data_IF_158633404367
#
_entry.id   IF_158633404367
#
_cell.length_a   1.000
_cell.length_b   1.000
_cell.length_c   1.000
_cell.angle_alpha   90.00
_cell.angle_beta   90.00
_cell.angle_gamma   90.00
#
_symmetry.space_group_name_H-M   'P 1'
#
loop_
_entity.id
_entity.type
_entity.pdbx_description
1 polymer ?
#
# COMPACT_ATOMS: atom_id res chain seq x y z
N UNK A 1 -9.58 32.07 -8.58
CA UNK A 1 -8.78 31.36 -8.51
C UNK A 1 -8.05 31.54 -10.38
N UNK A 2 -6.55 31.52 -10.39
CA UNK A 2 -5.99 31.14 -12.13
C UNK A 2 -6.37 30.27 -12.05
N UNK A 3 -7.10 29.84 -13.32
CA UNK A 3 -7.03 28.41 -14.64
C UNK A 3 -5.90 27.34 -14.06
N UNK A 4 -4.64 27.91 -13.93
CA UNK A 4 -3.76 26.49 -13.75
C UNK A 4 -3.82 26.31 -11.73
N UNK A 5 -4.15 26.71 -10.89
CA UNK A 5 -4.03 26.51 -10.13
C UNK A 5 -5.54 25.55 -9.94
N UNK A 6 -6.70 25.94 -10.80
CA UNK A 6 -7.45 24.69 -10.48
C UNK A 6 -7.10 23.63 -11.30
N UNK A 7 -6.65 23.27 -12.19
CA UNK A 7 -5.85 21.94 -12.82
C UNK A 7 -5.04 21.56 -11.62
N UNK A 8 -3.90 22.34 -10.80
CA UNK A 8 -3.25 21.97 -9.38
C UNK A 8 -3.75 21.54 -8.95
N UNK A 9 -4.83 22.21 -8.26
CA UNK A 9 -5.99 21.45 -7.36
C UNK A 9 -6.60 20.19 -7.55
N UNK A 10 -6.88 20.35 -8.93
CA UNK A 10 -7.55 18.82 -9.41
C UNK A 10 -6.34 17.51 -9.43
N UNK A 11 -5.07 18.11 -10.09
CA UNK A 11 -4.11 16.89 -9.79
C UNK A 11 -3.69 16.68 -8.27
N UNK A 12 -3.52 17.65 -7.04
CA UNK A 12 -3.41 17.28 -6.09
C UNK A 12 -4.71 16.72 -5.65
N UNK A 13 -5.72 16.65 -5.88
CA UNK A 13 -6.72 15.55 -5.28
C UNK A 13 -6.69 14.44 -5.62
N UNK A 14 -6.78 14.30 -6.89
CA UNK A 14 -6.60 12.66 -7.59
C UNK A 14 -5.79 12.11 -6.88
N UNK A 15 -4.06 12.66 -6.62
CA UNK A 15 -3.13 12.31 -6.10
C UNK A 15 -3.48 11.42 -4.75
N UNK A 16 -4.27 12.64 -4.06
CA UNK A 16 -4.46 12.62 -2.67
C UNK A 16 -5.41 11.18 -2.24
N UNK A 17 -6.22 11.31 -3.00
CA UNK A 17 -6.95 9.84 -3.06
C UNK A 17 -6.59 8.85 -3.50
N UNK A 18 -5.70 8.52 -4.26
CA UNK A 18 -4.81 7.25 -4.78
C UNK A 18 -3.89 7.00 -3.86
N UNK A 19 -3.12 8.16 -2.99
CA UNK A 19 -2.14 8.05 -1.96
C UNK A 19 -2.63 7.74 -0.47
N UNK A 20 -4.38 7.89 0.01
CA UNK A 20 -5.07 7.38 0.69
C UNK A 20 -5.79 6.08 0.42
N UNK A 21 -5.95 5.45 -0.80
CA UNK A 21 -6.50 4.06 -0.90
C UNK A 21 -5.10 3.24 -0.75
N UNK A 22 -4.08 3.36 -1.82
CA UNK A 22 -3.06 2.69 -1.22
C UNK A 22 -2.34 2.44 0.36
N UNK A 23 -2.58 3.79 1.55
CA UNK A 23 -2.60 3.77 2.39
C UNK A 23 -3.72 2.24 3.52
N UNK A 24 -4.88 2.27 2.54
CA UNK A 24 -5.98 1.61 2.86
C UNK A 24 -5.41 -0.12 2.58
N UNK A 25 -5.10 -0.03 1.37
CA UNK A 25 -4.56 -1.60 1.01
C UNK A 25 -3.30 -1.95 1.82
N UNK A 26 -2.35 -0.82 2.44
CA UNK A 26 -1.05 -1.31 3.04
C UNK A 26 -1.50 -1.89 4.46
N UNK A 27 -2.42 -1.47 4.94
CA UNK A 27 -2.82 -1.74 6.29
C UNK A 27 -3.75 -3.22 6.38
N UNK A 28 -5.08 -3.01 4.88
CA UNK A 28 -5.06 -4.38 4.87
C UNK A 28 -4.33 -5.86 4.59
N UNK A 29 -3.12 -5.26 3.72
CA UNK A 29 -1.90 -6.26 3.65
C UNK A 29 -1.35 -6.18 5.18
N UNK A 30 -1.02 -5.70 5.71
CA UNK A 30 -0.30 -5.89 7.04
C UNK A 30 -1.25 -6.66 8.21
N UNK A 31 -2.82 -6.11 8.04
CA UNK A 31 -3.70 -7.04 9.04
C UNK A 31 -3.53 -8.73 8.08
N UNK A 32 -3.62 -8.96 7.17
CA UNK A 32 -3.39 -10.28 6.61
C UNK A 32 -2.32 -11.15 6.90
N UNK A 33 -1.27 -10.15 6.61
CA UNK A 33 0.59 -10.53 6.25
C UNK A 33 1.34 -10.20 7.44
N UNK A 34 1.14 -11.09 7.99
CA UNK A 34 2.40 -11.40 9.12
C UNK A 34 3.40 -12.75 8.99
N UNK A 35 4.50 -12.57 8.05
CA UNK A 35 4.98 -13.85 7.99
C UNK A 35 6.25 -14.80 8.91
N UNK A 36 6.09 -13.93 10.24
CA UNK A 36 6.50 -14.62 11.15
C UNK A 36 5.54 -15.36 12.27
N UNK A 37 4.41 -14.79 11.65
CA UNK A 37 3.37 -15.42 12.59
C UNK A 37 3.13 -16.56 12.14
N UNK A 38 3.29 -17.84 13.28
CA UNK A 38 2.16 -19.08 12.96
C UNK A 38 0.88 -19.20 12.22
N UNK A 39 0.31 -17.61 12.09
CA UNK A 39 -1.45 -17.72 11.73
C UNK A 39 -0.98 -17.50 10.04
N UNK A 40 -0.12 -16.67 9.68
CA UNK A 40 0.26 -16.87 8.40
C UNK A 40 0.16 -17.89 7.88
N UNK A 41 1.46 -18.73 7.80
CA UNK A 41 1.75 -20.28 7.32
C UNK A 41 0.23 -21.12 7.86
N UNK A 42 -0.34 -20.83 8.32
CA UNK A 42 -1.00 -21.79 9.02
C UNK A 42 -2.63 -21.70 8.59
N UNK A 43 -3.10 -20.29 8.42
CA UNK A 43 -4.04 -19.85 7.85
C UNK A 43 -4.34 -19.18 6.51
N UNK A 44 -3.39 -18.40 6.00
CA UNK A 44 -3.42 -17.06 5.05
C UNK A 44 -3.02 -18.28 4.07
N UNK A 45 -2.00 -18.75 3.83
CA UNK A 45 -1.36 -19.48 3.04
C UNK A 45 -2.06 -20.96 2.40
N UNK A 46 -2.79 -21.60 3.77
CA UNK A 46 -3.13 -22.95 3.76
C UNK A 46 -5.14 -22.39 3.18
N UNK A 47 -5.63 -21.11 3.31
CA UNK A 47 -6.34 -21.02 3.24
C UNK A 47 -6.88 -19.97 1.69
N UNK A 48 -7.71 -20.75 0.78
CA UNK A 48 -7.81 -20.07 -0.65
C UNK A 48 -8.80 -18.90 -0.36
N UNK A 49 -9.20 -18.66 0.46
CA UNK A 49 -10.22 -17.04 1.03
C UNK A 49 -9.11 -16.09 1.39
N UNK A 50 -8.09 -16.19 2.37
CA UNK A 50 -7.32 -15.79 2.54
C UNK A 50 -6.50 -15.34 1.70
N UNK A 51 -5.75 -16.25 1.40
CA UNK A 51 -4.53 -16.17 0.08
C UNK A 51 -4.74 -15.13 -0.83
N UNK A 52 -5.90 -15.64 -1.60
CA UNK A 52 -6.77 -14.70 -2.80
C UNK A 52 -7.15 -13.75 -2.44
N UNK A 53 -7.48 -12.94 -0.75
CA UNK A 53 -7.60 -11.40 -0.22
C UNK A 53 -5.82 -10.74 -0.29
N UNK A 54 -4.74 -11.26 0.17
CA UNK A 54 -3.73 -10.98 0.28
C UNK A 54 -3.42 -10.75 -1.22
N UNK A 55 -3.56 -11.39 -2.36
CA UNK A 55 -3.26 -11.22 -3.32
C UNK A 55 -3.87 -9.72 -4.67
N UNK A 56 -5.14 -10.42 -4.44
CA UNK A 56 -5.81 -9.27 -4.64
C UNK A 56 -5.50 -7.94 -4.52
N UNK A 57 -5.80 -7.60 -2.99
CA UNK A 57 -4.63 -5.95 -2.58
C UNK A 57 -3.06 -5.66 -2.54
N UNK A 58 -2.71 -6.76 -3.00
CA UNK A 58 -1.22 -6.38 -3.48
C UNK A 58 -1.35 -6.26 -4.87
N UNK A 59 -2.21 -6.74 -5.43
CA UNK A 59 -2.34 -6.48 -7.48
C UNK A 59 -3.05 -5.26 -7.38
N UNK A 60 -4.28 -4.67 -6.45
CA UNK A 60 -4.49 -3.29 -6.40
C UNK A 60 -3.36 -2.43 -5.56
N UNK A 61 -2.50 -2.63 -5.10
CA UNK A 61 -1.50 -1.67 -4.62
C UNK A 61 -0.46 -1.30 -5.62
N UNK A 62 -0.17 -2.39 -6.46
CA UNK A 62 0.55 -2.15 -7.53
C UNK A 62 0.13 -1.31 -8.55
N UNK A 63 -1.21 -1.67 -8.93
CA UNK A 63 -1.62 -1.21 -9.64
C UNK A 63 -2.09 0.46 -9.76
N UNK A 64 -2.46 0.99 -8.22
CA UNK A 64 -2.60 2.61 -8.23
C UNK A 64 -1.18 2.81 -7.28
N UNK A 65 -0.25 2.13 -7.17
CA UNK A 65 1.43 2.94 -7.09
C UNK A 65 1.98 3.04 -8.50
N UNK A 66 1.28 1.70 -9.34
CA UNK A 66 1.58 2.38 -10.89
C UNK A 66 1.05 3.49 -11.61
N UNK A 67 -0.30 4.09 -11.18
CA UNK A 67 -0.97 5.49 -11.99
C UNK A 67 0.17 6.95 -11.08
N UNK A 68 1.04 6.54 -9.94
CA UNK A 68 1.83 7.67 -9.43
C UNK A 68 3.05 7.85 -9.96
N UNK A 69 3.70 6.91 -10.34
CA UNK A 69 4.78 6.87 -10.83
C UNK A 69 5.16 6.65 -12.46
N UNK A 70 4.07 6.34 -13.33
CA UNK A 70 4.34 6.36 -14.87
C UNK A 70 4.10 7.00 -15.99
N UNK A 71 5.22 8.02 -16.25
CA UNK A 71 4.96 8.97 -16.61
C UNK A 71 4.33 9.25 -17.64
N UNK A 72 3.16 8.33 -18.47
CA UNK A 72 1.90 8.19 -19.12
C UNK A 72 0.60 8.25 -18.50
N UNK A 73 0.93 8.53 -17.30
CA UNK A 73 -0.41 8.59 -16.49
C UNK A 73 -0.80 10.00 -16.17
N UNK A 74 -1.88 10.35 -16.34
CA UNK A 74 -2.15 12.11 -16.10
C UNK A 74 -2.12 12.72 -14.08
N UNK A 75 -1.84 11.43 -13.60
CA UNK A 75 -2.10 11.91 -12.24
C UNK A 75 -0.60 11.07 -11.71
N UNK A 76 0.34 11.42 -12.20
CA UNK A 76 1.58 10.43 -11.69
C UNK A 76 2.45 11.89 -10.68
N UNK A 77 3.17 11.35 -10.15
CA UNK A 77 3.70 12.97 -8.81
C UNK A 77 4.85 13.54 -9.96
N UNK A 78 5.77 13.06 -10.74
CA UNK A 78 6.45 13.84 -11.76
C UNK A 78 5.74 14.45 -12.60
N UNK A 79 4.53 14.43 -13.28
CA UNK A 79 3.85 15.28 -13.90
C UNK A 79 3.30 16.92 -13.17
N UNK A 80 3.00 15.94 -11.56
CA UNK A 80 2.76 17.21 -10.79
C UNK A 80 3.85 18.64 -10.42
N UNK A 81 5.11 17.43 -10.44
CA UNK A 81 6.38 18.12 -10.45
C UNK A 81 6.56 19.15 -11.30
N UNK A 82 6.37 19.37 -12.58
CA UNK A 82 6.68 19.16 -13.86
C UNK A 82 5.91 20.14 -14.29
N UNK A 83 4.22 20.41 -13.78
CA UNK A 83 3.13 21.44 -13.83
C UNK A 83 3.27 22.59 -13.23
N UNK A 84 3.86 22.25 -11.67
CA UNK A 84 3.89 22.63 -10.73
C UNK A 84 5.38 24.38 -11.30
N UNK A 85 6.27 23.67 -12.20
CA UNK A 85 7.49 23.94 -12.61
C UNK A 85 7.25 25.44 -13.45
N UNK A 86 6.66 24.43 -14.86
CA UNK A 86 6.05 25.34 -15.74
C UNK A 86 5.35 26.71 -15.87
N UNK A 87 4.68 26.45 -14.50
CA UNK A 87 3.43 27.04 -14.32
C UNK A 87 3.57 28.18 -12.94
N UNK A 88 4.70 28.17 -12.56
CA UNK A 88 4.98 28.14 -10.96
C UNK A 88 4.47 30.02 -10.71
N UNK A 89 4.81 31.31 -12.15
CA UNK A 89 4.27 32.28 -11.80
C UNK A 89 2.83 32.29 -12.04
N UNK A 90 1.81 31.60 -12.56
CA UNK A 90 0.42 31.11 -13.04
C UNK A 90 -0.02 30.75 -12.16
N UNK A 91 0.28 29.62 -10.82
CA UNK A 91 -0.71 29.33 -9.78
C UNK A 91 -0.49 30.55 -8.77
N UNK A 92 -2.04 30.25 -7.85
CA UNK A 92 -1.79 31.21 -7.21
C UNK A 92 -1.44 30.46 -5.27
N UNK A 93 -0.02 30.34 -5.48
CA UNK A 93 0.67 29.30 -4.23
C UNK A 93 0.09 30.55 -3.02
N UNK A 94 -0.10 29.69 -1.85
CA UNK A 94 -0.06 29.76 -0.13
C UNK A 94 1.64 30.42 -0.15
N UNK A 95 2.27 29.51 -0.33
CA UNK A 95 3.69 30.07 -0.50
C UNK A 95 4.44 29.41 -1.79
N UNK A 96 4.85 30.72 -2.40
CA UNK A 96 5.47 30.33 -3.80
C UNK A 96 6.94 29.25 -3.59
N UNK A 97 6.79 28.27 -4.02
CA UNK A 97 7.97 27.37 -4.65
C UNK A 97 8.99 28.00 -4.94
N UNK A 98 10.73 27.71 -5.05
CA UNK A 98 11.38 27.83 -5.96
C UNK A 98 11.73 26.67 -7.09
N UNK A 99 12.14 27.19 -8.18
CA UNK A 99 12.58 26.03 -9.05
C UNK A 99 13.62 25.54 -8.45
N UNK A 100 14.73 25.46 -7.72
CA UNK A 100 15.79 24.86 -7.05
C UNK A 100 15.11 23.60 -6.11
N UNK A 101 13.88 24.27 -5.05
CA UNK A 101 12.93 22.66 -4.04
C UNK A 101 12.12 22.13 -5.01
N UNK A 102 11.62 22.38 -6.05
CA UNK A 102 11.07 21.76 -7.35
C UNK A 102 11.93 20.53 -7.62
N UNK A 103 13.41 21.10 -8.09
CA UNK A 103 14.25 20.32 -8.31
C UNK A 103 14.79 19.36 -7.74
N UNK A 104 14.75 19.90 -6.31
CA UNK A 104 14.79 18.66 -5.24
C UNK A 104 14.10 17.60 -5.61
N UNK A 105 12.44 17.91 -5.60
CA UNK A 105 11.58 17.03 -5.09
C UNK A 105 11.66 15.52 -6.67
N UNK A 106 11.94 16.58 -7.74
CA UNK A 106 12.15 15.45 -8.66
C UNK A 106 13.47 14.50 -8.75
N UNK A 107 14.51 15.12 -8.28
CA UNK A 107 14.93 14.45 -8.00
C UNK A 107 15.04 12.91 -7.21
N UNK A 108 14.32 13.89 -6.02
CA UNK A 108 13.97 12.61 -5.32
C UNK A 108 12.72 11.60 -5.65
N UNK A 109 12.09 11.92 -6.24
CA UNK A 109 10.82 11.12 -6.87
C UNK A 109 12.08 9.98 -7.77
N UNK A 110 13.06 10.97 -8.35
CA UNK A 110 13.91 9.83 -9.52
C UNK A 110 14.99 9.03 -8.73
N UNK A 111 15.64 9.24 -7.53
CA UNK A 111 16.04 8.50 -6.12
C UNK A 111 14.73 7.32 -6.30
N UNK A 112 14.00 7.93 -5.50
CA UNK A 112 12.67 6.22 -5.42
C UNK A 112 12.69 5.05 -6.32
N UNK A 113 13.60 5.70 -7.38
CA UNK A 113 13.21 4.68 -8.71
C UNK A 113 14.03 3.67 -8.89
N UNK A 114 14.36 2.69 -8.24
CA UNK A 114 15.21 1.61 -8.63
C UNK A 114 14.59 0.27 -9.14
N UNK A 115 13.14 0.37 -8.19
CA UNK A 115 11.91 -0.52 -7.95
C UNK A 115 10.84 0.10 -9.37
N UNK A 116 10.75 1.23 -9.71
CA UNK A 116 10.00 1.68 -10.79
C UNK A 116 9.20 0.68 -11.99
N UNK A 117 11.04 -0.02 -12.36
CA UNK A 117 11.02 -0.96 -13.42
C UNK A 117 10.17 -2.09 -13.02
N UNK A 118 10.21 -2.38 -11.79
CA UNK A 118 9.75 -3.72 -11.03
C UNK A 118 8.30 -3.52 -11.16
N UNK A 119 7.80 -2.62 -10.67
CA UNK A 119 6.42 -2.49 -10.31
C UNK A 119 5.02 -1.98 -11.63
N UNK A 120 6.22 -1.81 -12.95
CA UNK A 120 5.84 -1.52 -14.04
C UNK A 120 5.52 -3.17 -14.42
N UNK A 121 6.63 -4.13 -14.38
CA UNK A 121 6.45 -4.60 -14.57
C UNK A 121 5.59 -5.83 -14.21
N UNK A 122 5.19 -5.69 -12.87
CA UNK A 122 4.08 -6.27 -12.19
C UNK A 122 3.28 -6.19 -12.65
N UNK A 123 2.67 -4.60 -12.55
CA UNK A 123 1.79 -4.10 -13.19
C UNK A 123 0.92 -4.65 -14.64
N UNK A 124 2.05 -4.60 -15.91
CA UNK A 124 1.63 -4.72 -17.05
C UNK A 124 1.62 -6.55 -17.55
N UNK A 125 2.73 -7.49 -17.06
CA UNK A 125 3.05 -8.44 -17.07
C UNK A 125 2.34 -9.27 -16.21
N UNK A 126 2.04 -9.42 -14.62
CA UNK A 126 1.92 -9.90 -13.76
C UNK A 126 0.34 -9.57 -13.89
N UNK A 127 -0.20 -8.51 -13.17
CA UNK A 127 -1.44 -8.27 -12.45
C UNK A 127 -2.88 -8.03 -13.94
N UNK A 128 -2.71 -7.08 -14.51
CA UNK A 128 -3.07 -6.50 -15.84
C UNK A 128 -3.58 -7.28 -16.82
N UNK A 129 -2.76 -8.46 -17.38
CA UNK A 129 -2.51 -9.53 -18.76
C UNK A 129 -2.96 -11.15 -17.72
N UNK A 130 -3.37 -11.36 -19.12
CA UNK A 130 -4.09 -12.82 -18.98
C UNK A 130 -2.36 -13.80 -19.15
N UNK A 131 -1.17 -13.47 -19.44
CA UNK A 131 -0.24 -13.66 -20.29
C UNK A 131 0.01 -15.29 -19.82
N UNK A 132 -0.02 -15.65 -20.55
CA UNK A 132 0.79 -17.70 -20.30
C UNK A 132 1.79 -18.10 -19.06
N UNK A 133 2.52 -16.92 -19.61
CA UNK A 133 3.54 -16.73 -19.13
C UNK A 133 4.32 -16.23 -17.79
N UNK A 134 3.02 -16.08 -16.70
CA UNK A 134 3.09 -15.43 -15.65
C UNK A 134 4.37 -15.80 -14.48
N UNK A 135 3.99 -17.48 -14.60
CA UNK A 135 5.21 -17.87 -13.54
C UNK A 135 6.80 -17.78 -14.04
N UNK A 136 7.40 -17.57 -15.15
CA UNK A 136 8.15 -17.01 -15.76
C UNK A 136 8.60 -15.68 -15.44
N UNK A 137 8.24 -14.80 -15.36
CA UNK A 137 8.74 -13.24 -14.47
C UNK A 137 9.50 -13.12 -13.37
N UNK A 138 10.82 -13.08 -13.59
CA UNK A 138 10.97 -12.52 -12.60
C UNK A 138 11.34 -11.03 -11.93
N UNK A 139 10.82 -11.05 -10.98
CA UNK A 139 11.31 -9.29 -10.13
C UNK A 139 11.68 -9.50 -8.82
N UNK A 140 12.50 -8.36 -8.29
CA UNK A 140 13.15 -8.08 -6.74
C UNK A 140 12.32 -6.61 -6.17
N UNK A 141 11.20 -7.01 -5.73
CA UNK A 141 10.64 -5.82 -5.13
C UNK A 141 9.56 -6.80 -3.97
N UNK A 142 10.16 -6.36 -2.87
CA UNK A 142 9.08 -6.70 -1.81
C UNK A 142 8.31 -5.80 -0.89
N UNK A 143 7.37 -6.04 0.23
CA UNK A 143 6.22 -4.97 0.24
C UNK A 143 7.05 -3.74 1.18
N UNK A 144 8.15 -4.54 1.54
CA UNK A 144 9.09 -3.62 2.09
C UNK A 144 9.48 -2.33 1.15
N UNK A 145 9.58 -2.54 0.52
CA UNK A 145 10.39 -1.27 -0.93
C UNK A 145 9.04 -0.77 -1.12
N UNK A 146 7.77 -1.83 -1.48
CA UNK A 146 6.28 -0.97 -1.93
C UNK A 146 6.52 0.42 -0.46
N UNK A 147 6.91 -0.12 0.54
CA UNK A 147 5.98 0.74 1.84
C UNK A 147 7.08 2.02 1.80
N UNK A 148 8.51 1.69 1.24
CA UNK A 148 9.19 3.06 1.29
C UNK A 148 9.09 3.84 0.31
N UNK A 149 8.53 3.02 -0.81
CA UNK A 149 8.24 4.05 -2.11
C UNK A 149 7.16 4.49 -2.17
N UNK A 150 5.87 4.20 -1.30
CA UNK A 150 4.59 5.49 -0.97
C UNK A 150 5.21 6.19 -0.01
N UNK A 151 5.94 5.81 1.17
CA UNK A 151 6.20 6.91 2.07
C UNK A 151 7.24 8.32 1.22
N UNK A 152 8.04 7.98 0.22
CA UNK A 152 8.70 8.85 -0.62
C UNK A 152 7.68 9.26 -1.65
N UNK A 153 6.60 8.93 -2.14
CA UNK A 153 5.49 9.82 -2.71
C UNK A 153 5.09 10.46 -1.94
N UNK A 154 4.56 9.97 -0.73
CA UNK A 154 3.69 11.20 0.17
C UNK A 154 4.44 12.22 0.57
N UNK A 155 6.04 11.88 1.08
CA UNK A 155 6.58 13.06 0.89
C UNK A 155 6.49 13.94 0.41
N UNK A 156 7.00 13.68 -0.91
CA UNK A 156 6.73 14.33 -2.45
C UNK A 156 5.56 15.23 -2.68
N UNK A 157 4.61 14.54 -2.34
CA UNK A 157 3.09 15.38 -2.28
C UNK A 157 2.52 16.29 -1.83
N UNK A 158 3.14 15.90 0.07
CA UNK A 158 3.38 16.99 0.95
C UNK A 158 3.99 18.00 0.92
N UNK A 159 4.83 17.94 0.43
CA UNK A 159 5.85 19.56 -0.08
C UNK A 159 5.09 20.59 -0.68
N UNK A 160 4.69 19.67 -2.25
CA UNK A 160 3.91 20.41 -3.14
C UNK A 160 2.60 20.94 -2.52
N UNK A 161 1.79 20.26 -1.57
CA UNK A 161 0.47 20.25 -1.68
C UNK A 161 0.54 21.83 -0.21
N UNK A 162 1.65 21.34 0.54
CA UNK A 162 2.13 22.89 1.65
C UNK A 162 2.01 24.05 1.09
N UNK A 163 3.27 24.01 -0.06
CA UNK A 163 3.21 25.44 -0.98
C UNK A 163 1.86 25.75 -1.48
N UNK A 164 1.27 24.69 -2.15
CA UNK A 164 -0.04 25.33 -2.50
C UNK A 164 -1.35 25.70 -1.90
N UNK A 165 -1.61 25.35 -0.57
CA UNK A 165 -2.47 25.71 0.49
C UNK A 165 -2.56 25.65 1.58
N UNK A 166 -1.30 25.22 2.10
CA UNK A 166 -0.76 25.53 3.47
C UNK A 166 -1.07 24.08 4.22
N UNK A 167 -1.83 23.41 3.81
CA UNK A 167 -2.22 22.09 4.59
C UNK A 167 -1.48 20.98 4.09
N UNK A 168 -0.73 20.36 5.11
CA UNK A 168 0.00 19.35 5.82
C UNK A 168 -1.15 18.14 5.89
N UNK A 169 -0.45 17.15 4.93
CA UNK A 169 -1.98 15.47 4.88
C UNK A 169 -1.05 14.51 5.70
N UNK A 170 -1.30 13.75 6.63
CA UNK A 170 -0.69 12.88 7.35
C UNK A 170 -2.07 11.52 6.84
N UNK A 171 -0.81 10.66 6.04
CA UNK A 171 -1.42 9.91 5.22
C UNK A 171 -1.57 8.50 6.67
N UNK A 172 -1.14 8.56 7.85
CA UNK A 172 -1.06 7.49 8.65
C UNK A 172 -2.60 7.01 8.63
N UNK A 173 -2.91 5.60 8.19
CA UNK A 173 -4.43 5.20 8.42
C UNK A 173 -3.81 4.12 9.71
N UNK A 174 -4.85 4.15 10.95
CA UNK A 174 -4.37 3.15 12.03
C UNK A 174 -6.07 2.63 12.28
N UNK A 175 -6.00 1.10 11.75
CA UNK A 175 -7.68 0.77 12.22
C UNK A 175 -7.23 -0.27 13.16
N UNK A 176 -7.37 -0.36 13.89
CA UNK A 176 -7.13 -1.94 14.66
C UNK A 176 -7.48 -3.04 14.05
N UNK A 177 -6.52 -4.23 13.95
CA UNK A 177 -6.57 -5.73 13.24
C UNK A 177 -8.22 -5.92 13.15
N UNK A 178 -8.47 -6.40 12.16
CA UNK A 178 -10.22 -7.31 11.89
C UNK A 178 -10.31 -8.03 12.94
N UNK A 179 -11.21 -7.57 14.03
CA UNK A 179 -11.74 -9.01 15.06
C UNK A 179 -11.70 -10.18 14.32
N UNK A 180 -12.16 -10.09 13.14
CA UNK A 180 -12.69 -11.06 11.98
C UNK A 180 -11.26 -12.73 12.24
N UNK A 181 -10.32 -11.38 11.29
CA UNK A 181 -9.01 -11.83 11.84
C UNK A 181 -8.56 -13.03 12.56
N UNK A 182 -8.34 -11.75 14.19
CA UNK A 182 -8.41 -12.33 15.43
C UNK A 182 -8.92 -13.51 16.07
N UNK A 183 -10.41 -13.71 15.78
CA UNK A 183 -11.75 -14.77 15.67
C UNK A 183 -11.09 -16.27 15.07
N UNK A 184 -10.77 -16.05 13.83
CA UNK A 184 -10.16 -17.13 12.84
C UNK A 184 -9.09 -17.83 13.30
N UNK A 185 -8.29 -16.87 14.13
CA UNK A 185 -6.96 -17.73 14.26
C UNK A 185 -7.12 -18.59 15.42
N UNK A 186 -8.56 -17.66 16.59
CA UNK A 186 -8.39 -18.55 17.90
C UNK A 186 -9.48 -19.57 17.70
N UNK A 187 -10.19 -19.49 16.35
CA UNK A 187 -10.93 -20.35 16.08
C UNK A 187 -10.08 -21.99 15.83
N UNK A 188 -8.99 -21.48 14.95
CA UNK A 188 -7.97 -22.14 14.58
C UNK A 188 -7.61 -23.19 15.47
N UNK A 189 -6.95 -21.91 16.46
CA UNK A 189 -6.12 -23.27 17.80
C UNK A 189 -6.98 -23.89 18.58
N UNK A 190 -8.26 -23.46 18.91
CA UNK A 190 -9.47 -24.14 19.27
C UNK A 190 -9.61 -25.55 18.26
N UNK A 191 -9.78 -25.73 17.51
CA UNK A 191 -9.89 -26.55 16.57
C UNK A 191 -8.76 -27.15 16.71
N UNK A 192 -7.58 -27.10 16.59
CA UNK A 192 -6.48 -27.85 16.78
C UNK A 192 -6.51 -28.72 18.19
N UNK A 193 -6.33 -28.18 19.59
CA UNK A 193 -6.74 -28.40 20.27
C UNK A 193 -7.59 -29.35 20.55
N UNK A 194 -8.87 -29.57 20.19
CA UNK A 194 -9.71 -30.25 20.01
C UNK A 194 -9.33 -31.43 18.82
N UNK A 195 -8.64 -31.48 17.60
CA UNK A 195 -8.62 -32.52 17.03
C UNK A 195 -7.07 -33.26 17.92
N UNK A 196 -6.03 -32.77 18.40
CA UNK A 196 -5.22 -33.37 19.46
C UNK A 196 -5.73 -33.95 20.17
N UNK A 197 -6.78 -33.16 21.17
CA UNK A 197 -7.27 -34.34 22.28
C UNK A 197 -7.95 -35.44 21.73
N UNK A 198 -8.89 -35.26 20.69
CA UNK A 198 -9.10 -36.59 20.27
C UNK A 198 -8.37 -37.63 19.81
N UNK A 199 -7.03 -37.09 19.28
CA UNK A 199 -5.99 -38.50 19.13
C UNK A 199 -5.12 -38.72 19.96
N UNK A 200 -5.59 -38.22 21.20
CA UNK A 200 -4.39 -38.26 22.14
C UNK A 200 -5.51 -39.07 23.38
N UNK A 201 -4.66 -40.42 24.27
CA UNK A 201 -5.09 -40.93 25.29
C UNK A 201 -5.47 -39.64 26.21
N UNK A 202 -5.11 -38.76 26.33
CA UNK A 202 -5.22 -37.52 27.40
C UNK A 202 -6.07 -36.21 26.71
N UNK A 203 -7.36 -35.93 27.54
CA UNK A 203 -7.99 -34.96 27.46
C UNK A 203 -7.05 -34.13 27.72
N UNK A 204 -6.98 -33.20 26.39
CA UNK A 204 -5.96 -31.74 26.78
C UNK A 204 -7.20 -30.47 26.18
N UNK A 205 -8.15 -30.75 25.42
CA UNK A 205 -9.58 -30.34 25.37
C UNK A 205 -9.83 -29.53 26.72
N UNK A 206 -9.63 -28.82 27.89
CA UNK A 206 -9.94 -28.35 28.83
C UNK A 206 -10.74 -26.88 28.72
N UNK A 207 -11.26 -26.63 29.41
CA UNK A 207 -12.30 -25.20 29.61
C UNK A 207 -11.44 -24.27 29.64
N UNK A 208 -9.76 -24.65 30.47
CA UNK A 208 -8.96 -23.87 31.05
C UNK A 208 -8.06 -23.17 29.29
N UNK A 209 -7.92 -24.05 28.88
CA UNK A 209 -6.98 -24.04 27.65
C UNK A 209 -7.83 -23.27 26.64
N UNK A 210 -9.37 -23.34 26.54
CA UNK A 210 -9.95 -22.38 25.46
C UNK A 210 -10.31 -21.21 26.11
N UNK A 211 -10.17 -20.97 27.47
CA UNK A 211 -10.59 -19.84 27.77
C UNK A 211 -9.08 -19.06 28.01
N UNK A 212 -7.83 -19.50 27.91
CA UNK A 212 -6.14 -19.30 27.97
C UNK A 212 -6.43 -18.25 26.06
N UNK A 213 -6.73 -18.74 25.06
CA UNK A 213 -6.74 -18.99 23.45
C UNK A 213 -7.72 -17.79 23.32
N UNK A 214 -9.12 -17.69 23.99
CA UNK A 214 -9.88 -16.65 23.74
C UNK A 214 -9.45 -15.55 24.32
N UNK A 215 -8.61 -15.26 25.50
CA UNK A 215 -8.10 -14.50 26.05
C UNK A 215 -7.00 -13.78 25.41
N UNK A 216 -6.17 -14.42 24.84
CA UNK A 216 -5.07 -13.92 23.96
C UNK A 216 -5.52 -12.76 22.68
#
# INVERSE_FOLDING_TARGET
MKENSEILKHKLTEIREILLELECLKQDIRSIHNPEEEYFERMIKKSRFFYRLYLNYTKLFVIDCHKLIDKKEHFNILNLINYSQSNIDKIDWHHKPTHSSLEKLKTKFLKTSDHFGDISLLRNKVFAHTDRKKSEIKYNITLKDFWEILTSLQEIFREVNLHFDNTNWQFQILYPEPNAIKNSYKYLKIKDLYFNSFKSDKDIFTKEEVKKIIRS
#
